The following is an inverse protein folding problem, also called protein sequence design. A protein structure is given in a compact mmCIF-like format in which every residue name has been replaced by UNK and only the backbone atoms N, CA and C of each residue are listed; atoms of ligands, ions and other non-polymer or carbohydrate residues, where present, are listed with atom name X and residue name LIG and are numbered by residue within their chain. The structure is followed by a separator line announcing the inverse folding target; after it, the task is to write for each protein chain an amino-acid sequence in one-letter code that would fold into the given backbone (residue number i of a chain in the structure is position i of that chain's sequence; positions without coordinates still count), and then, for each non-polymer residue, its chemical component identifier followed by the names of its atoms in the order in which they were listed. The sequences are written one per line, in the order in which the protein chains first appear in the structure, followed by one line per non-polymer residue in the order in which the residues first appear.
data_IF_575992471551
#
_entry.id   IF_575992471551
#
_cell.length_a   1.000
_cell.length_b   1.000
_cell.length_c   1.000
_cell.angle_alpha   90.00
_cell.angle_beta   90.00
_cell.angle_gamma   90.00
#
_symmetry.space_group_name_H-M   'P 1'
#
loop_
_entity.id
_entity.type
_entity.pdbx_description
1 polymer ?
#
# COMPACT_ATOMS: atom_id res chain seq x y z
N UNK A 1 0.47 5.25 29.67
CA UNK A 1 0.35 5.31 28.66
C UNK A 1 -0.92 5.89 27.39
N UNK A 2 -1.94 5.41 28.20
CA UNK A 2 -3.51 5.54 27.80
C UNK A 2 -3.76 7.32 27.35
N UNK A 3 -3.35 8.03 28.43
CA UNK A 3 -3.33 9.41 28.65
C UNK A 3 -3.42 10.24 27.38
N UNK A 4 -1.92 9.83 26.53
CA UNK A 4 -1.73 10.63 25.49
C UNK A 4 -1.90 10.47 24.41
N UNK A 5 -2.81 9.41 24.10
CA UNK A 5 -3.34 8.98 22.64
C UNK A 5 -5.06 10.15 22.82
N UNK A 6 -5.34 9.94 23.87
CA UNK A 6 -6.55 11.16 24.06
C UNK A 6 -6.58 12.58 24.14
N UNK A 7 -5.35 13.13 24.26
CA UNK A 7 -5.11 14.19 24.46
C UNK A 7 -5.08 14.85 22.76
N UNK A 8 -4.58 13.52 21.42
CA UNK A 8 -3.79 14.20 20.66
C UNK A 8 -5.20 14.22 19.65
N UNK A 9 -6.40 13.33 19.99
CA UNK A 9 -7.86 13.73 19.65
C UNK A 9 -8.43 14.75 19.93
N UNK A 10 -8.33 15.45 20.88
CA UNK A 10 -9.05 15.93 21.40
C UNK A 10 -8.93 17.28 21.17
N UNK A 11 -7.00 17.75 20.64
CA UNK A 11 -7.13 18.56 20.06
C UNK A 11 -7.72 18.88 18.48
N UNK A 12 -7.49 17.65 17.97
CA UNK A 12 -8.21 17.97 16.43
C UNK A 12 -9.83 18.04 16.13
N UNK A 13 -10.03 17.76 17.20
CA UNK A 13 -11.39 18.34 17.47
C UNK A 13 -11.70 19.87 17.87
N UNK A 14 -10.86 19.92 18.49
CA UNK A 14 -10.77 22.01 19.34
C UNK A 14 -10.25 22.80 18.25
N UNK A 15 -9.34 22.43 17.18
CA UNK A 15 -9.01 23.10 15.85
C UNK A 15 -10.22 23.13 14.89
N UNK A 16 -10.94 22.16 14.93
CA UNK A 16 -12.12 21.92 14.00
C UNK A 16 -13.49 23.21 14.06
N UNK A 17 -13.07 23.09 15.30
CA UNK A 17 -14.53 24.05 16.65
C UNK A 17 -14.30 25.78 16.34
N UNK A 18 -12.69 25.66 16.76
CA UNK A 18 -12.32 26.88 16.64
C UNK A 18 -12.34 28.04 15.63
N UNK A 19 -12.21 27.53 14.18
CA UNK A 19 -12.10 27.84 12.69
C UNK A 19 -13.59 28.26 12.37
N UNK A 20 -14.37 28.05 13.20
CA UNK A 20 -15.98 28.40 12.99
C UNK A 20 -16.77 29.34 13.56
N UNK A 21 -15.99 30.16 14.18
CA UNK A 21 -16.34 31.04 15.15
C UNK A 21 -15.54 33.15 14.88
N UNK A 22 -15.37 33.29 13.39
CA UNK A 22 -15.35 34.56 13.81
C UNK A 22 -14.66 34.94 12.38
N UNK A 23 -15.74 35.56 11.59
CA UNK A 23 -15.46 36.72 10.10
C UNK A 23 -16.61 36.89 9.53
N UNK A 24 -17.42 37.65 10.10
CA UNK A 24 -18.32 38.55 8.95
C UNK A 24 -17.03 39.66 8.06
N UNK A 25 -16.66 39.35 6.74
CA UNK A 25 -16.32 40.11 6.26
C UNK A 25 -17.01 39.82 4.42
N UNK A 26 -17.80 40.85 4.56
CA UNK A 26 -18.58 40.77 2.62
C UNK A 26 -17.84 40.85 1.90
N UNK A 27 -18.42 40.01 0.96
CA UNK A 27 -18.17 39.88 -0.18
C UNK A 27 -17.33 39.16 -1.00
N UNK A 28 -17.09 37.79 -1.02
CA UNK A 28 -16.21 37.30 -2.15
C UNK A 28 -16.97 35.75 -2.05
N UNK A 29 -17.66 35.19 -2.60
CA UNK A 29 -17.94 33.63 -3.05
C UNK A 29 -16.63 33.37 -3.83
N UNK A 30 -15.49 32.68 -3.45
CA UNK A 30 -15.21 31.72 -3.89
C UNK A 30 -15.57 30.77 -3.88
N UNK A 31 -16.29 30.64 -5.43
CA UNK A 31 -16.54 29.51 -6.09
C UNK A 31 -15.70 28.38 -5.39
N UNK A 32 -16.17 27.13 -4.00
CA UNK A 32 -15.03 26.54 -4.33
C UNK A 32 -15.39 25.57 -5.71
N UNK A 33 -14.49 25.53 -6.70
CA UNK A 33 -14.84 24.36 -8.06
C UNK A 33 -14.80 23.07 -7.79
N UNK A 34 -15.98 22.60 -7.49
CA UNK A 34 -16.09 21.19 -7.02
C UNK A 34 -15.13 19.93 -8.08
N UNK A 35 -14.20 19.73 -7.34
CA UNK A 35 -13.40 18.90 -7.83
C UNK A 35 -14.21 17.62 -8.64
N UNK A 36 -14.39 17.89 -9.99
CA UNK A 36 -14.40 16.70 -10.85
C UNK A 36 -13.42 15.85 -11.43
N UNK A 37 -13.63 14.47 -11.33
CA UNK A 37 -13.05 13.49 -12.29
C UNK A 37 -12.67 13.31 -13.54
N UNK A 38 -11.73 13.61 -14.57
CA UNK A 38 -11.91 13.05 -15.93
C UNK A 38 -12.12 11.75 -15.87
N UNK A 39 -13.43 11.43 -16.33
CA UNK A 39 -13.35 9.62 -16.62
C UNK A 39 -12.82 9.42 -17.64
N UNK A 40 -12.64 10.16 -18.82
CA UNK A 40 -11.87 9.92 -20.34
C UNK A 40 -10.24 9.70 -20.00
N UNK A 41 -9.70 10.56 -19.18
CA UNK A 41 -8.91 10.37 -18.26
C UNK A 41 -8.44 8.89 -18.05
N UNK A 42 -9.33 8.75 -17.43
CA UNK A 42 -9.16 7.37 -16.45
C UNK A 42 -9.22 6.23 -17.32
N UNK A 43 -9.96 6.30 -18.50
CA UNK A 43 -9.41 5.62 -19.32
C UNK A 43 -8.82 5.65 -20.12
N UNK A 44 -8.14 6.48 -20.59
CA UNK A 44 -6.80 6.42 -21.01
C UNK A 44 -5.66 6.30 -20.60
N UNK A 45 -5.49 6.48 -19.11
CA UNK A 45 -4.28 6.26 -18.14
C UNK A 45 -4.39 4.58 -17.69
N UNK A 46 -5.44 4.21 -17.53
CA UNK A 46 -5.90 2.60 -17.55
C UNK A 46 -5.63 1.53 -18.67
N UNK A 47 -5.64 2.30 -20.25
CA UNK A 47 -5.17 1.48 -21.75
C UNK A 47 -3.29 1.91 -21.38
N UNK A 48 -2.84 3.07 -21.01
CA UNK A 48 -1.47 3.33 -20.75
C UNK A 48 -1.16 2.14 -19.93
N UNK A 49 -1.44 1.79 -18.62
CA UNK A 49 -0.67 1.38 -17.68
C UNK A 49 -0.60 -0.27 -18.31
N UNK A 50 -2.01 -0.62 -18.84
CA UNK A 50 -1.59 -2.48 -20.11
C UNK A 50 -0.70 -2.47 -20.31
N UNK A 51 -0.12 -1.38 -21.39
CA UNK A 51 1.19 -1.34 -21.78
C UNK A 51 2.63 -1.20 -21.16
N UNK A 52 2.08 -0.84 -20.21
CA UNK A 52 3.67 -0.58 -19.20
C UNK A 52 3.53 -1.95 -18.19
N UNK A 53 3.00 -2.49 -18.04
CA UNK A 53 2.80 -3.64 -17.02
C UNK A 53 3.80 -5.30 -17.46
N UNK A 54 3.83 -5.33 -18.87
CA UNK A 54 4.51 -6.25 -19.05
C UNK A 54 6.74 -5.74 -19.00
N UNK A 55 7.02 -4.67 -18.74
CA UNK A 55 8.21 -3.98 -18.94
C UNK A 55 8.59 -4.20 -17.79
N UNK A 56 7.50 -3.60 -16.81
CA UNK A 56 7.86 -3.17 -15.42
C UNK A 56 7.79 -4.97 -14.52
N UNK A 57 6.96 -6.17 -14.67
CA UNK A 57 7.26 -7.03 -14.48
C UNK A 57 9.08 -7.63 -14.84
N UNK A 58 9.06 -7.51 -16.18
CA UNK A 58 10.38 -7.50 -16.56
C UNK A 58 10.95 -7.08 -15.83
N UNK A 59 11.20 -5.63 -15.53
CA UNK A 59 12.29 -5.29 -14.32
C UNK A 59 12.15 -5.92 -13.10
N UNK A 60 11.24 -6.39 -12.57
CA UNK A 60 10.65 -6.30 -11.10
C UNK A 60 11.70 -7.69 -10.92
N UNK A 61 10.80 -8.75 -12.02
CA UNK A 61 11.68 -10.06 -12.16
C UNK A 61 13.11 -10.23 -11.75
N UNK A 62 13.41 -9.16 -13.22
CA UNK A 62 14.94 -9.55 -13.44
C UNK A 62 15.90 -9.10 -11.69
N UNK A 63 15.52 -8.31 -10.91
CA UNK A 63 16.00 -8.16 -10.22
C UNK A 63 15.54 -9.24 -8.77
N UNK A 64 14.61 -9.48 -8.92
CA UNK A 64 13.85 -10.42 -8.04
C UNK A 64 14.58 -11.69 -8.13
N UNK A 65 14.70 -12.19 -8.83
CA UNK A 65 15.52 -13.50 -9.18
C UNK A 65 17.34 -13.35 -8.61
N UNK A 66 17.64 -12.42 -8.72
CA UNK A 66 19.25 -11.48 -7.98
C UNK A 66 19.02 -12.08 -6.50
N UNK A 67 18.27 -11.83 -5.74
CA UNK A 67 17.65 -11.92 -4.26
C UNK A 67 17.24 -12.94 -3.54
N UNK A 68 16.91 -14.18 -5.02
CA UNK A 68 15.57 -15.70 -4.55
C UNK A 68 14.13 -15.06 -4.30
N UNK A 69 13.96 -14.12 -4.74
CA UNK A 69 12.74 -13.30 -4.97
C UNK A 69 11.95 -13.80 -5.82
N UNK A 70 10.63 -13.49 -5.63
CA UNK A 70 9.29 -13.99 -6.29
C UNK A 70 8.74 -12.64 -6.65
N UNK A 71 7.99 -12.70 -7.73
CA UNK A 71 6.84 -11.16 -8.30
C UNK A 71 5.59 -12.03 -8.79
N UNK A 72 4.28 -11.12 -7.83
CA UNK A 72 3.19 -11.27 -8.66
C UNK A 72 2.72 -11.51 -9.72
N UNK A 73 1.68 -11.30 -10.28
CA UNK A 73 1.10 -11.36 -11.64
C UNK A 73 1.12 -9.51 -11.42
N UNK A 74 0.94 -8.91 -12.14
CA UNK A 74 0.60 -7.31 -12.35
C UNK A 74 -0.90 -7.26 -12.17
N UNK A 75 -0.85 -6.78 -11.19
CA UNK A 75 -2.39 -6.13 -10.92
C UNK A 75 -2.11 -4.47 -11.06
N UNK A 76 -3.58 -4.42 -12.25
CA UNK A 76 -4.06 -3.27 -12.91
C UNK A 76 -5.37 -2.84 -11.76
N UNK A 77 -5.35 -1.46 -11.45
CA UNK A 77 -6.24 -0.73 -10.79
C UNK A 77 -7.84 -0.61 -12.00
N UNK A 78 -8.65 -1.22 -11.36
CA UNK A 78 -10.23 -0.96 -11.99
C UNK A 78 -10.71 -0.14 -12.05
N UNK A 79 -11.23 0.36 -12.90
CA UNK A 79 -11.63 2.09 -13.22
C UNK A 79 -12.49 2.11 -12.05
N UNK A 80 -13.52 2.01 -11.40
CA UNK A 80 -14.41 2.36 -10.26
C UNK A 80 -13.27 2.44 -8.95
N UNK A 81 -11.85 1.70 -8.49
CA UNK A 81 -10.96 1.88 -7.89
C UNK A 81 -10.20 3.29 -8.13
N UNK A 82 -10.30 3.52 -9.73
CA UNK A 82 -9.31 4.60 -10.06
C UNK A 82 -9.97 5.36 -9.55
N UNK A 83 -11.49 5.48 -9.99
CA UNK A 83 -12.27 7.52 -9.84
C UNK A 83 -12.57 7.26 -8.32
N UNK A 84 -12.33 6.42 -7.50
CA UNK A 84 -12.85 6.59 -5.73
C UNK A 84 -11.39 7.29 -5.71
N UNK A 85 -10.35 6.74 -5.92
CA UNK A 85 -8.88 7.30 -5.50
C UNK A 85 -9.15 8.49 -5.70
N UNK A 86 -9.15 8.79 -7.14
CA UNK A 86 -9.27 10.44 -7.49
C UNK A 86 -10.17 10.88 -6.52
N UNK A 87 -11.42 10.94 -6.38
CA UNK A 87 -12.26 11.83 -5.44
C UNK A 87 -12.00 11.99 -4.28
N UNK A 88 -10.95 11.15 -3.38
CA UNK A 88 -10.36 10.88 -2.40
C UNK A 88 -9.29 11.47 -2.11
N UNK A 89 -8.04 11.72 -3.35
CA UNK A 89 -7.16 12.37 -3.01
C UNK A 89 -7.03 13.83 -3.51
N UNK A 90 -8.23 14.09 -4.42
CA UNK A 90 -8.62 15.34 -5.21
C UNK A 90 -7.80 15.42 -6.01
N UNK A 91 -6.82 14.26 -6.64
CA UNK A 91 -6.26 14.30 -8.34
C UNK A 91 -6.69 13.75 -9.62
N UNK A 92 -5.92 13.62 -10.69
CA UNK A 92 -6.69 13.31 -11.93
C UNK A 92 -5.75 11.96 -12.33
N UNK A 93 -6.34 11.07 -12.71
CA UNK A 93 -5.57 9.44 -12.75
C UNK A 93 -4.41 9.43 -13.44
N UNK A 94 -3.50 10.82 -13.97
CA UNK A 94 -2.15 10.55 -14.62
C UNK A 94 -1.49 10.75 -13.25
N UNK A 95 -2.05 11.24 -11.76
CA UNK A 95 -1.53 11.72 -10.91
C UNK A 95 -1.09 10.50 -9.79
N UNK A 96 -2.21 9.20 -10.46
CA UNK A 96 -1.86 8.20 -9.15
C UNK A 96 -0.77 7.20 -9.46
N UNK A 97 -0.53 6.75 -8.74
CA UNK A 97 1.23 5.86 -8.63
C UNK A 97 0.74 4.47 -8.63
N UNK A 98 -0.59 4.08 -8.12
CA UNK A 98 -0.52 2.53 -8.70
C UNK A 98 -2.02 2.30 -9.52
N UNK A 99 -1.44 2.72 -10.73
CA UNK A 99 -2.69 2.18 -11.89
C UNK A 99 -2.19 0.57 -12.24
N UNK A 100 -0.85 0.62 -11.88
CA UNK A 100 -0.15 -0.82 -12.08
C UNK A 100 1.27 -1.06 -11.68
N UNK A 101 0.61 -2.64 -10.51
CA UNK A 101 1.58 -2.67 -10.10
C UNK A 101 1.76 -4.08 -9.50
N UNK A 102 2.59 -4.28 -9.06
CA UNK A 102 2.97 -5.65 -8.35
C UNK A 102 3.89 -6.05 -7.00
N UNK A 103 3.92 -6.45 -6.34
CA UNK A 103 4.67 -7.35 -5.62
C UNK A 103 6.14 -8.40 -5.67
N UNK A 104 6.83 -7.58 -4.91
CA UNK A 104 8.02 -8.71 -4.76
C UNK A 104 8.23 -9.18 -3.80
N UNK A 105 8.05 -10.44 -3.26
CA UNK A 105 8.43 -10.76 -2.23
C UNK A 105 10.06 -11.69 -2.31
N UNK A 106 10.81 -11.76 -0.82
CA UNK A 106 12.02 -12.20 -0.92
C UNK A 106 12.29 -12.69 0.16
N UNK A 107 13.44 -13.66 0.69
CA UNK A 107 13.92 -13.44 2.06
C UNK A 107 14.46 -12.73 2.95
N UNK A 108 13.96 -12.83 3.85
CA UNK A 108 14.33 -10.90 4.73
C UNK A 108 15.85 -10.74 4.93
N UNK A 109 16.81 -11.70 4.75
CA UNK A 109 17.99 -11.21 4.82
C UNK A 109 18.32 -10.34 3.45
N UNK A 110 17.68 -10.31 2.03
CA UNK A 110 17.72 -10.40 0.89
C UNK A 110 16.75 -8.88 1.16
N UNK A 111 16.08 -7.94 2.16
CA UNK A 111 15.33 -7.20 1.59
C UNK A 111 15.86 -5.69 1.31
N UNK A 112 16.90 -5.75 2.08
CA UNK A 112 17.58 -4.35 2.34
C UNK A 112 18.34 -4.00 0.82
N UNK A 113 18.89 -5.40 0.19
CA UNK A 113 20.14 -5.63 -1.04
C UNK A 113 19.23 -4.95 -2.21
N UNK A 114 17.63 -5.87 -1.94
CA UNK A 114 16.85 -6.46 -3.03
C UNK A 114 16.48 -4.67 -3.09
N UNK A 115 16.22 -3.75 -1.93
CA UNK A 115 15.53 -2.44 -2.00
C UNK A 115 16.38 -1.30 -2.82
N UNK A 116 17.77 -2.00 -2.50
CA UNK A 116 19.09 -1.39 -3.17
C UNK A 116 19.26 -0.78 -4.28
N UNK A 117 19.12 -2.50 -4.52
CA UNK A 117 19.00 -2.65 -6.35
C UNK A 117 18.71 -2.40 -7.44
N UNK A 118 16.83 -2.18 -7.06
CA UNK A 118 15.99 -2.06 -7.50
C UNK A 118 15.94 -0.48 -7.72
N UNK A 119 16.37 -0.08 -6.61
CA UNK A 119 16.33 1.88 -6.73
C UNK A 119 17.78 2.17 -7.92
N UNK A 120 18.88 1.48 -7.04
CA UNK A 120 19.77 2.25 -8.08
C UNK A 120 19.72 1.79 -9.81
N UNK A 121 18.95 0.39 -10.32
CA UNK A 121 18.64 0.27 -11.25
C UNK A 121 18.05 0.83 -11.85
N UNK A 122 16.61 1.63 -11.31
CA UNK A 122 15.36 2.24 -12.01
C UNK A 122 16.00 3.30 -12.30
N UNK A 123 17.43 4.09 -11.06
CA UNK A 123 17.67 5.64 -11.45
C UNK A 123 18.90 5.21 -12.75
N UNK A 124 19.64 4.50 -12.70
CA UNK A 124 20.40 4.11 -14.23
C UNK A 124 19.67 4.41 -15.28
N UNK A 125 18.83 3.69 -15.52
CA UNK A 125 17.40 3.54 -16.65
C UNK A 125 16.73 4.81 -16.15
N UNK A 126 17.11 5.81 -15.85
CA UNK A 126 15.86 7.38 -15.99
C UNK A 126 14.56 7.25 -15.56
N UNK A 127 13.69 6.06 -15.15
CA UNK A 127 12.65 5.70 -14.45
C UNK A 127 12.29 6.11 -12.92
N UNK A 128 13.00 5.96 -12.01
CA UNK A 128 12.85 6.06 -11.12
C UNK A 128 12.38 7.31 -10.56
N UNK A 129 11.01 7.55 -9.58
CA UNK A 129 10.22 8.30 -9.47
C UNK A 129 10.66 8.53 -7.69
N UNK A 130 10.12 8.03 -6.88
CA UNK A 130 10.10 7.76 -5.48
C UNK A 130 10.45 6.91 -4.51
N UNK A 131 11.38 6.39 -4.09
CA UNK A 131 10.72 5.29 -2.90
C UNK A 131 10.07 5.79 -1.83
N UNK A 132 9.52 4.89 -1.20
CA UNK A 132 8.23 5.01 0.23
C UNK A 132 8.50 3.86 1.46
N UNK A 133 8.72 4.13 2.48
CA UNK A 133 9.14 3.07 3.04
C UNK A 133 7.56 3.03 4.40
N UNK A 134 6.55 2.77 4.49
CA UNK A 134 4.88 2.63 5.06
C UNK A 134 4.97 1.55 6.23
N UNK A 135 5.43 1.86 7.15
CA UNK A 135 4.60 1.16 8.45
C UNK A 135 3.41 1.77 9.41
N UNK A 136 2.17 1.18 8.89
CA UNK A 136 1.16 1.69 9.44
C UNK A 136 0.56 0.40 10.13
N UNK A 137 0.97 -0.20 11.46
CA UNK A 137 0.96 -1.56 12.05
C UNK A 137 -0.89 -1.77 12.32
N UNK A 138 -1.20 0.00 12.63
CA UNK A 138 -2.39 -0.25 13.27
C UNK A 138 -3.71 -0.20 12.26
N UNK A 139 -3.21 -0.02 10.70
CA UNK A 139 -4.20 -0.17 10.02
C UNK A 139 -3.95 -1.31 9.07
N UNK A 140 -2.78 -2.19 9.36
CA UNK A 140 -2.85 -3.65 8.75
C UNK A 140 -1.45 -3.26 7.30
N UNK A 141 -0.83 -1.89 7.53
CA UNK A 141 -0.46 -1.97 6.57
C UNK A 141 1.40 -2.07 6.87
N UNK A 142 1.91 -2.58 6.36
CA UNK A 142 3.58 -2.35 5.99
C UNK A 142 4.56 -2.90 4.55
N UNK A 143 5.42 -2.22 4.49
CA UNK A 143 6.22 -2.90 2.97
C UNK A 143 6.75 -1.62 2.71
N UNK A 144 7.95 -1.51 1.96
CA UNK A 144 8.64 -0.96 1.01
C UNK A 144 8.25 -0.73 -0.82
N UNK A 145 7.87 0.61 -1.07
CA UNK A 145 7.30 0.73 -2.38
C UNK A 145 8.31 1.48 -3.33
N UNK A 146 8.25 1.06 -4.42
CA UNK A 146 9.65 2.27 -5.55
C UNK A 146 8.55 2.43 -6.50
N UNK A 147 8.36 3.88 -6.93
CA UNK A 147 7.41 4.37 -7.78
C UNK A 147 8.41 4.58 -9.09
N UNK A 148 7.84 4.12 -9.93
CA UNK A 148 8.45 3.70 -11.47
C UNK A 148 7.86 5.35 -12.25
N UNK A 149 8.26 5.95 -13.36
CA UNK A 149 7.86 6.69 -14.31
C UNK A 149 8.19 6.09 -15.50
N UNK A 150 6.95 6.02 -16.07
CA UNK A 150 7.26 5.03 -17.55
C UNK A 150 6.44 6.31 -18.39
N UNK A 151 6.35 7.90 -18.09
CA UNK A 151 6.44 8.86 -19.22
C UNK A 151 5.07 9.45 -18.59
N UNK A 152 3.61 8.57 -19.04
CA UNK A 152 1.98 9.15 -18.95
C UNK A 152 1.89 8.58 -17.90
N UNK A 153 2.28 7.30 -17.36
CA UNK A 153 1.58 6.55 -16.09
C UNK A 153 2.97 6.26 -15.31
N UNK A 154 2.42 6.47 -14.07
CA UNK A 154 3.25 5.78 -12.75
C UNK A 154 3.19 3.92 -12.69
N UNK A 155 4.12 3.65 -12.60
CA UNK A 155 3.87 2.01 -11.60
C UNK A 155 4.59 1.83 -10.55
N UNK A 156 3.84 0.97 -9.22
CA UNK A 156 4.24 0.63 -7.78
C UNK A 156 4.89 -0.24 -7.31
N UNK A 157 6.08 -0.54 -7.22
CA UNK A 157 6.58 -2.07 -6.92
C UNK A 157 6.63 -1.91 -4.92
N UNK A 158 5.50 -3.00 -4.72
CA UNK A 158 5.77 -3.79 -3.44
C UNK A 158 6.82 -4.32 -3.17
N UNK A 159 7.86 -3.84 -2.42
CA UNK A 159 8.57 -4.99 -1.47
C UNK A 159 8.05 -5.42 0.25
N UNK A 160 8.35 -6.90 -0.01
CA UNK A 160 7.68 -7.62 0.90
C UNK A 160 8.52 -8.95 1.63
N UNK A 161 8.99 -9.13 2.80
CA UNK A 161 9.75 -10.44 3.34
C UNK A 161 8.89 -11.55 2.74
N UNK A 162 8.83 -12.61 2.90
CA UNK A 162 8.30 -13.80 2.41
C UNK A 162 6.73 -13.77 3.71
N UNK A 163 6.77 -13.64 4.81
CA UNK A 163 6.24 -13.46 5.78
C UNK A 163 5.05 -12.05 5.80
N UNK A 164 5.73 -11.01 5.49
CA UNK A 164 4.43 -10.12 5.28
C UNK A 164 3.87 -10.49 3.86
N UNK A 165 4.56 -10.82 2.56
CA UNK A 165 3.45 -11.07 1.46
C UNK A 165 2.49 -11.58 2.17
N UNK A 166 3.15 -13.29 2.82
CA UNK A 166 2.06 -14.55 3.27
C UNK A 166 0.62 -13.65 4.24
N UNK A 167 1.29 -12.86 5.21
CA UNK A 167 0.27 -11.86 6.20
C UNK A 167 -0.72 -11.26 4.65
N UNK A 168 0.19 -10.61 4.02
CA UNK A 168 -0.80 -9.27 3.72
C UNK A 168 -1.29 -9.30 1.97
N UNK A 169 -0.67 -10.45 1.09
CA UNK A 169 -1.66 -10.60 0.26
C UNK A 169 -2.73 -11.50 0.08
N UNK A 170 -3.56 -10.89 -1.20
CA UNK A 170 -4.71 -11.29 -1.34
C UNK A 170 -4.49 -12.48 -2.72
N UNK A 171 -3.49 -13.58 -2.51
CA UNK A 171 -2.91 -14.42 -4.05
C UNK A 171 -3.22 -15.53 -3.44
N UNK A 172 -3.20 -16.90 -4.08
CA UNK A 172 -3.02 -18.00 -3.80
C UNK A 172 -1.63 -17.97 -3.32
N UNK A 173 -1.38 -18.13 -1.84
CA UNK A 173 0.05 -17.75 -1.71
C UNK A 173 0.78 -19.64 -2.05
N UNK A 174 0.23 -20.66 -2.17
CA UNK A 174 1.31 -21.84 -2.51
C UNK A 174 1.60 -21.70 -3.94
N UNK A 175 0.46 -20.82 -4.85
CA UNK A 175 1.31 -20.24 -6.43
C UNK A 175 2.20 -19.76 -5.98
N UNK A 176 2.22 -18.63 -5.38
CA UNK A 176 2.97 -17.38 -5.45
C UNK A 176 4.62 -17.85 -4.82
N UNK A 177 3.90 -18.28 -3.33
CA UNK A 177 5.51 -18.63 -2.37
C UNK A 177 6.06 -19.61 -2.59
N UNK A 178 5.24 -20.91 -3.01
CA UNK A 178 5.68 -22.70 -2.78
C UNK A 178 4.59 -22.98 -1.55
N UNK A 179 5.02 -24.32 -1.68
CA UNK A 179 3.98 -25.52 -0.74
C UNK A 179 5.28 -25.32 0.56
N UNK A 180 6.81 -25.68 0.06
CA UNK A 180 7.47 -25.35 0.93
C UNK A 180 7.79 -24.03 2.12
N UNK A 181 7.56 -23.22 1.23
CA UNK A 181 7.25 -21.80 2.04
C UNK A 181 6.77 -21.22 2.96
N UNK A 182 5.02 -21.91 2.61
CA UNK A 182 4.07 -21.70 3.17
C UNK A 182 4.20 -22.70 3.98
N UNK A 183 4.07 -23.66 4.01
CA UNK A 183 4.26 -24.43 4.86
C UNK A 183 5.38 -24.17 6.19
N UNK A 184 6.27 -23.43 5.89
CA UNK A 184 7.51 -23.06 6.95
C UNK A 184 6.54 -22.12 7.47
N UNK A 185 6.39 -20.73 7.06
CA UNK A 185 5.49 -20.12 8.18
C UNK A 185 4.67 -20.29 8.69
N UNK A 186 3.76 -21.32 7.94
CA UNK A 186 2.81 -21.79 8.61
C UNK A 186 2.53 -22.33 9.96
N UNK A 187 3.70 -23.32 10.24
CA UNK A 187 4.57 -23.88 11.45
C UNK A 187 5.53 -23.01 12.08
N UNK A 188 5.86 -22.00 12.01
CA UNK A 188 6.31 -21.08 12.77
C UNK A 188 5.69 -20.09 13.38
N UNK A 189 4.46 -19.70 12.49
CA UNK A 189 3.66 -18.82 13.14
C UNK A 189 2.19 -19.72 13.56
N UNK A 190 1.62 -20.34 13.36
CA UNK A 190 0.46 -21.29 13.80
C UNK A 190 -0.16 -20.24 13.08
N UNK A 191 -0.39 -19.49 11.95
CA UNK A 191 -1.25 -18.09 11.23
C UNK A 191 -1.49 -18.79 10.15
N UNK A 192 -2.73 -18.76 9.56
CA UNK A 192 -3.24 -18.90 7.63
C UNK A 192 -2.95 -17.63 6.82
N UNK A 193 -2.83 -17.33 5.80
CA UNK A 193 -2.58 -16.59 5.07
C UNK A 193 -3.28 -15.35 4.96
N UNK A 194 -2.82 -14.30 4.21
CA UNK A 194 -3.93 -13.50 4.10
C UNK A 194 -4.76 -12.83 4.85
N UNK A 195 -4.60 -13.40 5.92
CA UNK A 195 -5.32 -12.29 7.03
C UNK A 195 -5.65 -11.01 7.52
N UNK A 196 -4.28 -10.54 7.24
CA UNK A 196 -4.27 -8.95 7.23
C UNK A 196 -5.24 -8.02 6.25
N UNK A 197 -5.11 -8.64 5.05
CA UNK A 197 -5.72 -8.49 3.72
C UNK A 197 -7.21 -8.41 3.79
N UNK A 198 -7.29 -9.54 4.68
CA UNK A 198 -9.25 -9.32 5.44
C UNK A 198 -9.70 -8.52 5.85
N UNK A 199 -8.88 -8.15 6.90
CA UNK A 199 -9.45 -7.08 8.21
C UNK A 199 -8.65 -5.62 7.68
N UNK A 200 -8.14 -5.61 6.44
CA UNK A 200 -8.07 -4.17 6.03
C UNK A 200 -9.32 -3.78 4.62
N UNK A 201 -9.73 -4.76 4.48
CA UNK A 201 -10.95 -4.58 3.30
C UNK A 201 -11.95 -4.46 4.77
N UNK A 202 -12.64 -4.88 5.89
CA UNK A 202 -13.19 -4.87 6.72
C UNK A 202 -12.71 -3.00 7.40
N UNK A 203 -11.93 -2.61 7.93
CA UNK A 203 -11.67 -1.32 8.31
C UNK A 203 -10.88 -0.14 7.08
N UNK A 204 -11.02 -0.42 6.01
CA UNK A 204 -11.19 0.58 5.01
C UNK A 204 -13.00 0.65 4.22
N UNK A 205 -13.92 0.00 4.76
CA UNK A 205 -14.81 0.07 4.05
C UNK A 205 -15.85 1.48 4.78
N UNK A 206 -16.32 1.99 3.40
CA UNK A 206 -16.85 2.86 3.49
C UNK A 206 -18.10 3.09 3.34
N UNK A 207 -18.84 2.00 3.25
CA UNK A 207 -20.11 1.77 2.19
C UNK A 207 -21.43 1.51 3.56
N UNK A 208 -20.61 1.79 4.78
CA UNK A 208 -21.31 1.03 5.59
C UNK A 208 -21.69 -0.61 5.87
N UNK A 209 -21.03 -1.11 5.63
CA UNK A 209 -21.12 -2.56 5.48
C UNK A 209 -21.39 -3.07 7.06
N UNK A 210 -19.71 -2.72 7.38
CA UNK A 210 -19.04 -3.09 8.87
C UNK A 210 -19.85 -1.65 10.19
N UNK A 211 -20.02 -2.00 10.55
CA UNK A 211 -20.13 -0.89 12.05
C UNK A 211 -19.14 -0.42 12.45
N UNK A 212 -18.94 0.34 13.15
CA UNK A 212 -17.54 0.95 13.87
C UNK A 212 -16.86 0.17 14.86
N UNK A 213 -17.92 -0.76 15.97
CA UNK A 213 -17.16 -2.15 16.27
C UNK A 213 -16.77 -3.00 15.64
N UNK A 214 -17.21 -3.61 14.33
CA UNK A 214 -16.35 -4.53 13.80
C UNK A 214 -15.18 -3.55 12.98
N UNK A 215 -14.77 -2.51 12.78
CA UNK A 215 -13.58 -1.48 12.61
C UNK A 215 -12.78 -1.98 13.65
N UNK A 216 -12.64 -1.39 14.69
CA UNK A 216 -12.33 -1.26 16.08
C UNK A 216 -11.76 -2.66 16.47
N UNK A 217 -12.48 -3.77 15.93
CA UNK A 217 -11.96 -5.32 16.69
C UNK A 217 -11.25 -5.84 15.37
N UNK A 218 -11.38 -5.34 13.83
CA UNK A 218 -10.60 -5.74 12.95
C UNK A 218 -9.23 -5.32 13.11
N UNK A 219 -9.30 -3.95 13.39
CA UNK A 219 -7.79 -2.70 13.77
C UNK A 219 -7.46 -3.93 14.90
N UNK A 220 -7.94 -4.62 15.86
CA UNK A 220 -7.35 -5.12 17.19
C UNK A 220 -6.56 -6.23 16.33
N UNK A 221 -7.64 -7.09 15.98
CA UNK A 221 -7.32 -8.15 15.16
C UNK A 221 -6.29 -8.52 14.13
N UNK A 222 -6.01 -7.19 13.68
CA UNK A 222 -5.08 -7.54 13.15
C UNK A 222 -3.68 -7.37 12.89
N UNK A 223 -3.61 -6.06 14.22
CA UNK A 223 -2.34 -5.73 14.98
C UNK A 223 -1.77 -6.61 16.04
N UNK A 224 -2.68 -7.48 16.75
CA UNK A 224 -1.99 -9.10 16.98
C UNK A 224 -1.31 -9.42 16.09
N UNK A 225 -2.66 -9.87 14.47
CA UNK A 225 -1.70 -11.08 13.84
C UNK A 225 -0.49 -10.46 13.26
N UNK A 226 -0.55 -9.32 12.98
CA UNK A 226 0.80 -8.64 12.46
C UNK A 226 1.84 -8.53 13.53
N UNK A 227 1.56 -8.62 14.71
CA UNK A 227 2.99 -8.84 15.74
C UNK A 227 3.44 -9.78 15.73
N UNK A 228 2.69 -10.89 15.30
CA UNK A 228 3.43 -12.60 15.31
C UNK A 228 4.29 -12.43 14.25
N UNK A 229 3.79 -11.89 12.93
CA UNK A 229 5.10 -11.89 11.90
C UNK A 229 5.66 -10.72 12.46
N UNK A 230 6.01 -9.70 13.14
CA UNK A 230 6.91 -8.80 13.59
C UNK A 230 7.71 -9.07 14.20
N UNK A 231 7.65 -9.81 15.58
CA UNK A 231 8.27 -10.62 16.41
C UNK A 231 9.47 -11.13 15.74
N UNK A 232 9.25 -12.24 14.72
CA UNK A 232 10.47 -12.74 13.67
C UNK A 232 11.06 -11.47 12.93
N UNK A 233 10.19 -10.73 12.60
CA UNK A 233 11.36 -9.36 11.91
C UNK A 233 12.31 -8.54 12.65
N UNK A 234 11.72 -8.33 14.03
CA UNK A 234 12.62 -7.63 14.37
C UNK A 234 13.82 -8.20 14.96
N UNK A 235 13.46 -9.41 15.50
CA UNK A 235 14.59 -10.88 16.28
C UNK A 235 15.53 -10.97 14.72
N UNK A 236 15.48 -10.42 13.61
CA UNK A 236 16.36 -10.64 12.30
C UNK A 236 17.43 -9.48 12.31
N UNK A 237 16.55 -8.38 12.58
CA UNK A 237 17.00 -6.96 11.59
C UNK A 237 16.84 -5.69 12.93
N UNK A 238 18.16 -5.38 12.96
CA UNK A 238 18.33 -3.65 13.19
C UNK A 238 18.68 -3.22 12.30
N UNK A 239 17.42 -2.44 11.66
CA UNK A 239 17.89 -1.40 10.36
C UNK A 239 17.98 -0.27 10.73
N UNK A 240 18.84 0.45 10.61
CA UNK A 240 19.46 1.60 10.77
C UNK A 240 19.36 2.90 9.32
#
# INVERSE_FOLDING_TARGET
MRKSVIFFMMLFVINMVCHAQGRTAVGQEETVSEFHVDTALVVRMRYVATAVGPAMIHFADSIAMLHGGKVTPVNYKSFQSTIRKCNQEKVQANEINDLVRCTIACPYDSLHSMITDLVQTAKKKGIFKKYKHQSYLDRGYWGDMVILNHGMVTSEIQIKSFYMAYANLDVNMVDFLGEDVCTKIKNETGLESGMSHHYYEIIRDVTGKYSWEDKEKAIEENTKYLQCFWEDYEKGTKFY
#
